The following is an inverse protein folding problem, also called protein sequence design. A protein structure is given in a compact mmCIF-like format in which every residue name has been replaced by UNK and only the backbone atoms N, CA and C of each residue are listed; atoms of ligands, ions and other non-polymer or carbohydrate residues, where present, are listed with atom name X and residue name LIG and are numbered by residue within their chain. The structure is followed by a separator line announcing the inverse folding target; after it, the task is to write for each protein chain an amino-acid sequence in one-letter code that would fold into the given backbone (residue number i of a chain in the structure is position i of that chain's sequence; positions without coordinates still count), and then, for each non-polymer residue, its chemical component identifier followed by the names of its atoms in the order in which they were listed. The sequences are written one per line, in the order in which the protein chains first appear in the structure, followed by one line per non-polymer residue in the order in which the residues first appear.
data_IF_822950145641
#
_entry.id   IF_822950145641
#
_cell.length_a   1.000
_cell.length_b   1.000
_cell.length_c   1.000
_cell.angle_alpha   90.00
_cell.angle_beta   90.00
_cell.angle_gamma   90.00
#
_symmetry.space_group_name_H-M   'P 1'
#
loop_
_entity.id
_entity.type
_entity.pdbx_description
1 polymer ?
#
# COMPACT_ATOMS: atom_id res chain seq x y z
N UNK A 1 -76.51 -1.94 -0.96
CA UNK A 1 -75.66 -2.38 0.45
C UNK A 1 -74.81 -3.60 -0.06
N UNK A 2 -73.88 -3.93 0.16
CA UNK A 2 -72.92 -5.07 -0.13
C UNK A 2 -72.08 -5.19 -1.22
N UNK A 3 -70.86 -5.04 -0.31
CA UNK A 3 -69.59 -5.31 -1.24
C UNK A 3 -69.90 -7.11 -0.37
N UNK A 4 -69.07 -7.58 -1.10
CA UNK A 4 -67.58 -8.58 -0.63
C UNK A 4 -66.40 -8.47 -1.36
N UNK A 5 -65.49 -7.91 -1.18
CA UNK A 5 -64.53 -8.85 -0.86
C UNK A 5 -63.24 -9.60 -1.44
N UNK A 6 -62.51 -8.92 -1.89
CA UNK A 6 -60.98 -8.87 -2.20
C UNK A 6 -60.60 -10.97 -1.55
N UNK A 7 -59.80 -11.42 -2.55
CA UNK A 7 -59.05 -12.70 -2.08
C UNK A 7 -57.33 -12.44 -2.30
N UNK A 8 -56.90 -11.79 -0.93
CA UNK A 8 -55.54 -12.11 -0.59
C UNK A 8 -55.62 -12.52 0.57
N UNK A 9 -55.04 -13.69 0.91
CA UNK A 9 -54.51 -14.73 1.77
C UNK A 9 -54.88 -15.99 1.26
N UNK A 10 -53.51 -17.03 1.57
CA UNK A 10 -52.78 -18.33 1.72
C UNK A 10 -53.45 -19.23 1.04
N UNK A 11 -52.51 -19.00 -0.21
CA UNK A 11 -51.78 -20.72 -0.54
C UNK A 11 -50.61 -20.42 -0.38
N UNK A 12 -50.01 -20.74 0.81
CA UNK A 12 -48.84 -20.70 1.35
C UNK A 12 -48.30 -22.21 1.75
N UNK A 13 -48.10 -23.11 0.60
CA UNK A 13 -47.85 -24.01 0.71
C UNK A 13 -47.43 -24.61 -0.62
N UNK A 14 -45.64 -24.48 -0.55
CA UNK A 14 -45.26 -24.89 -1.91
C UNK A 14 -43.43 -24.57 -1.38
N UNK A 15 -43.21 -24.57 0.12
CA UNK A 15 -41.76 -24.14 0.05
C UNK A 15 -41.11 -25.94 0.87
N UNK A 16 -40.67 -26.32 -0.17
CA UNK A 16 -39.52 -27.35 -0.17
C UNK A 16 -39.33 -27.77 -1.50
N UNK A 17 -38.44 -27.22 -2.53
CA UNK A 17 -37.70 -27.51 -3.36
C UNK A 17 -36.69 -27.68 -3.09
N UNK A 18 -35.67 -28.64 -2.87
CA UNK A 18 -34.66 -29.29 -2.51
C UNK A 18 -33.84 -28.27 -3.55
N UNK A 19 -33.23 -27.53 -3.39
CA UNK A 19 -31.60 -26.67 -4.30
C UNK A 19 -30.87 -28.16 -4.65
N UNK A 20 -31.00 -28.81 -5.22
CA UNK A 20 -29.75 -29.70 -6.04
C UNK A 20 -28.88 -28.89 -6.12
N UNK A 21 -27.60 -28.48 -5.72
CA UNK A 21 -26.74 -27.93 -6.03
C UNK A 21 -26.04 -29.26 -7.83
N UNK A 22 -26.56 -29.14 -8.90
CA UNK A 22 -26.05 -29.45 -9.79
C UNK A 22 -24.55 -28.94 -10.00
N UNK A 23 -23.66 -29.72 -9.41
CA UNK A 23 -22.39 -30.00 -9.89
C UNK A 23 -22.75 -30.23 -11.75
N UNK A 24 -22.83 -29.54 -12.39
CA UNK A 24 -22.47 -29.92 -13.37
C UNK A 24 -21.01 -30.46 -13.86
N UNK A 25 -20.75 -31.68 -14.17
CA UNK A 25 -19.70 -31.92 -14.24
C UNK A 25 -19.65 -32.09 -15.82
N UNK A 26 -18.18 -31.01 -16.52
CA UNK A 26 -18.52 -30.88 -17.73
C UNK A 26 -18.39 -31.99 -18.49
N UNK A 27 -19.31 -32.35 -19.86
CA UNK A 27 -19.10 -33.44 -20.43
C UNK A 27 -18.06 -34.00 -20.72
N UNK A 28 -17.60 -35.19 -20.59
CA UNK A 28 -16.40 -36.10 -20.36
C UNK A 28 -16.47 -36.44 -21.50
N UNK A 29 -16.37 -35.62 -23.23
CA UNK A 29 -15.42 -36.55 -24.10
C UNK A 29 -14.83 -34.55 -24.49
N UNK A 30 -13.39 -34.63 -24.85
CA UNK A 30 -12.29 -33.89 -25.13
C UNK A 30 -11.67 -33.38 -24.03
N UNK A 31 -11.77 -33.87 -22.55
CA UNK A 31 -10.60 -32.68 -21.76
C UNK A 31 -9.66 -32.76 -22.26
N UNK A 32 -8.68 -31.90 -22.20
CA UNK A 32 -7.29 -31.98 -22.40
C UNK A 32 -6.72 -32.87 -21.86
N UNK A 33 -5.84 -33.79 -22.32
CA UNK A 33 -5.13 -34.71 -21.82
C UNK A 33 -3.89 -34.62 -20.86
N UNK A 34 -3.05 -33.29 -21.89
CA UNK A 34 -2.25 -32.59 -21.67
C UNK A 34 -1.73 -31.26 -21.64
N UNK A 35 -1.56 -30.47 -20.59
CA UNK A 35 -1.60 -28.76 -21.16
C UNK A 35 0.12 -28.20 -20.66
N UNK A 36 0.89 -27.76 -21.85
CA UNK A 36 1.96 -27.35 -21.71
C UNK A 36 1.94 -25.44 -21.36
N UNK A 37 2.49 -25.37 -21.04
CA UNK A 37 2.64 -23.66 -20.21
C UNK A 37 3.99 -23.30 -20.84
N UNK A 38 4.36 -22.45 -21.53
CA UNK A 38 5.56 -21.62 -21.86
C UNK A 38 5.64 -20.30 -21.72
N UNK A 39 6.31 -19.59 -20.67
CA UNK A 39 6.80 -18.38 -20.62
C UNK A 39 6.79 -17.08 -22.11
N UNK A 40 6.31 -16.42 -22.06
CA UNK A 40 6.78 -15.88 -23.53
C UNK A 40 7.24 -14.25 -23.30
N UNK A 41 6.76 -13.86 -22.11
CA UNK A 41 7.12 -12.51 -21.84
C UNK A 41 6.94 -12.54 -20.24
N UNK A 42 8.28 -11.62 -19.56
CA UNK A 42 7.84 -11.39 -18.10
C UNK A 42 8.57 -10.01 -18.26
N UNK A 43 7.19 -9.47 -17.31
CA UNK A 43 8.58 -7.87 -17.19
C UNK A 43 7.15 -7.35 -15.57
N UNK A 44 7.85 -6.00 -14.90
CA UNK A 44 7.80 -5.31 -14.08
C UNK A 44 6.84 -4.50 -14.18
N UNK A 45 6.45 -4.23 -13.64
CA UNK A 45 5.49 -2.47 -13.26
C UNK A 45 5.41 -1.74 -11.75
N UNK A 46 5.96 -0.62 -12.00
CA UNK A 46 5.91 0.22 -11.10
C UNK A 46 4.75 0.82 -11.31
N UNK A 47 3.84 1.35 -10.11
CA UNK A 47 2.88 2.33 -10.31
C UNK A 47 2.99 3.24 -8.80
N UNK A 48 2.92 4.19 -9.40
CA UNK A 48 3.23 5.57 -8.43
C UNK A 48 2.59 6.90 -8.36
N UNK A 49 1.08 6.03 -9.04
CA UNK A 49 -0.21 6.92 -9.22
C UNK A 49 0.11 7.88 -10.51
N UNK A 50 -0.75 8.59 -11.39
CA UNK A 50 -0.67 9.47 -12.15
C UNK A 50 0.61 10.52 -12.11
N UNK A 51 0.56 11.22 -10.74
CA UNK A 51 1.29 12.21 -10.24
C UNK A 51 2.50 11.97 -10.26
N UNK A 52 3.58 11.46 -10.96
CA UNK A 52 4.97 11.33 -10.51
C UNK A 52 5.80 12.56 -9.92
N UNK A 53 5.00 13.85 -9.42
CA UNK A 53 5.65 14.38 -8.27
C UNK A 53 5.06 14.17 -6.29
N UNK A 54 5.81 13.81 -5.92
CA UNK A 54 5.66 13.91 -4.27
C UNK A 54 5.46 15.06 -3.87
N UNK A 55 4.15 15.41 -3.22
CA UNK A 55 3.72 16.35 -2.43
C UNK A 55 3.68 16.30 -0.90
N UNK A 56 3.63 14.78 -0.46
CA UNK A 56 3.76 14.95 0.46
C UNK A 56 5.04 13.26 1.24
N UNK A 57 5.17 13.26 2.23
CA UNK A 57 6.52 12.61 2.79
C UNK A 57 6.19 11.31 2.10
N UNK A 58 4.75 10.65 2.24
CA UNK A 58 4.01 9.30 2.21
C UNK A 58 3.89 9.28 0.54
N UNK A 59 3.78 8.06 -0.06
CA UNK A 59 3.73 7.35 -1.29
C UNK A 59 3.20 6.18 -1.47
N UNK A 60 2.42 5.51 -1.30
CA UNK A 60 1.76 4.14 -1.84
C UNK A 60 2.40 3.98 -3.04
N UNK A 61 3.24 3.09 -3.70
CA UNK A 61 3.15 2.67 -4.71
C UNK A 61 2.81 0.93 -5.01
N UNK A 62 2.47 0.84 -6.23
CA UNK A 62 2.25 -0.83 -6.17
C UNK A 62 3.20 -0.78 -7.23
N UNK A 63 3.40 -2.36 -7.23
CA UNK A 63 4.78 -3.51 -7.97
C UNK A 63 3.81 -4.74 -8.47
N UNK A 64 3.77 -4.69 -10.11
CA UNK A 64 2.98 -5.85 -10.45
C UNK A 64 3.46 -6.20 -11.27
N UNK A 65 3.87 -8.06 -10.89
CA UNK A 65 4.95 -8.53 -12.55
C UNK A 65 3.70 -9.34 -13.14
N UNK A 66 3.72 -9.01 -14.95
CA UNK A 66 2.76 -9.70 -15.75
C UNK A 66 3.81 -10.34 -16.34
N UNK A 67 3.17 -11.68 -16.14
CA UNK A 67 3.90 -13.10 -17.28
C UNK A 67 2.49 -13.22 -18.19
N UNK A 68 2.79 -13.61 -19.83
CA UNK A 68 2.54 -13.83 -20.82
C UNK A 68 2.79 -15.23 -20.93
N UNK A 69 2.10 -16.34 -20.73
CA UNK A 69 2.43 -17.51 -21.10
C UNK A 69 1.40 -17.93 -22.40
N UNK A 70 1.86 -18.80 -23.38
CA UNK A 70 1.46 -19.28 -24.67
C UNK A 70 0.77 -20.92 -23.91
N UNK A 71 -0.21 -21.12 -23.68
CA UNK A 71 -0.82 -22.45 -23.20
C UNK A 71 -1.43 -23.42 -24.09
N UNK A 72 -0.53 -24.55 -24.44
CA UNK A 72 -1.09 -25.31 -26.06
C UNK A 72 -1.55 -26.25 -24.54
N UNK A 73 -2.38 -26.76 -25.23
CA UNK A 73 -3.43 -28.55 -25.05
C UNK A 73 -3.30 -29.31 -26.03
N UNK A 74 -3.33 -30.47 -24.94
CA UNK A 74 -3.20 -31.25 -26.69
C UNK A 74 -4.15 -32.76 -25.87
N UNK A 75 -4.84 -33.61 -27.03
CA UNK A 75 -5.39 -34.59 -26.54
C UNK A 75 -4.62 -35.90 -26.12
N UNK A 76 -5.18 -36.79 -26.16
CA UNK A 76 -4.96 -38.09 -25.87
C UNK A 76 -3.75 -38.51 -27.04
N UNK A 77 -3.41 -38.45 -27.94
CA UNK A 77 -3.17 -39.25 -28.77
C UNK A 77 -1.92 -37.81 -29.56
N UNK A 78 -1.21 -36.55 -28.53
CA UNK A 78 -0.73 -35.84 -28.20
C UNK A 78 -0.85 -34.99 -29.76
N UNK A 79 -1.76 -34.54 -29.88
CA UNK A 79 -2.04 -33.58 -31.51
C UNK A 79 -2.66 -32.74 -29.95
N UNK A 80 -2.08 -31.31 -30.74
CA UNK A 80 -2.66 -29.83 -30.28
C UNK A 80 -3.74 -29.96 -30.89
N UNK A 81 -4.95 -29.52 -29.95
CA UNK A 81 -6.14 -29.08 -29.76
C UNK A 81 -6.72 -27.78 -29.74
N UNK A 82 -5.48 -26.87 -28.95
CA UNK A 82 -5.80 -25.48 -28.41
C UNK A 82 -4.66 -25.08 -28.51
N UNK A 83 -4.52 -24.02 -28.74
CA UNK A 83 -3.14 -22.58 -28.23
C UNK A 83 -4.27 -21.59 -28.14
N UNK A 84 -3.42 -21.16 -26.91
CA UNK A 84 -4.42 -19.68 -26.17
C UNK A 84 -3.06 -18.78 -25.40
N UNK A 85 -3.40 -17.44 -25.57
CA UNK A 85 -2.19 -16.51 -24.53
C UNK A 85 -3.07 -16.52 -22.82
N UNK A 86 -2.31 -16.64 -21.78
CA UNK A 86 -2.42 -16.33 -21.07
C UNK A 86 -1.56 -15.75 -20.06
N UNK A 87 -2.67 -14.18 -19.58
CA UNK A 87 -1.87 -13.16 -19.06
C UNK A 87 -2.14 -13.20 -17.36
N UNK A 88 -1.24 -12.85 -16.99
CA UNK A 88 -1.18 -13.13 -15.43
C UNK A 88 -0.32 -12.02 -14.80
N UNK A 89 -0.92 -11.27 -13.78
CA UNK A 89 -0.89 -10.33 -13.26
C UNK A 89 -0.64 -10.60 -11.72
N UNK A 90 0.59 -10.61 -11.55
CA UNK A 90 0.86 -11.09 -10.05
C UNK A 90 1.78 -9.83 -9.03
N UNK A 91 1.25 -9.72 -7.70
CA UNK A 91 1.82 -9.12 -6.67
C UNK A 91 3.43 -9.00 -6.43
N UNK A 92 3.81 -7.85 -6.61
CA UNK A 92 5.27 -8.50 -6.59
C UNK A 92 5.60 -8.25 -5.04
N UNK A 93 4.99 -9.70 -4.40
CA UNK A 93 4.81 -9.85 -3.12
C UNK A 93 6.33 -10.22 -1.73
N UNK A 94 6.81 -9.55 -1.10
CA UNK A 94 7.20 -9.85 -0.23
C UNK A 94 9.10 -9.69 -0.96
N UNK A 95 8.91 -8.61 -1.90
CA UNK A 95 10.05 -8.50 -2.23
C UNK A 95 10.94 -6.92 -2.32
N UNK A 96 12.27 -6.71 -2.84
CA UNK A 96 12.58 -5.50 -2.31
C UNK A 96 12.82 -4.88 -3.71
N UNK A 97 12.65 -3.59 -3.16
CA UNK A 97 12.93 -2.67 -4.23
C UNK A 97 13.76 -1.89 -4.23
N UNK A 98 14.83 -1.60 -4.51
CA UNK A 98 15.33 -0.51 -4.62
C UNK A 98 14.91 0.98 -4.63
N UNK A 99 15.57 1.94 -3.72
CA UNK A 99 15.39 3.40 -3.48
C UNK A 99 16.79 4.16 -3.79
N UNK A 100 16.85 4.82 -4.90
CA UNK A 100 18.04 5.48 -5.43
C UNK A 100 17.68 6.98 -5.21
N UNK A 101 18.65 7.68 -4.14
CA UNK A 101 18.23 9.36 -3.73
C UNK A 101 19.58 9.89 -3.45
N UNK A 102 19.83 10.97 -3.88
CA UNK A 102 20.85 11.57 -3.47
C UNK A 102 22.32 11.04 -3.77
N UNK A 103 22.63 10.26 -4.73
CA UNK A 103 23.50 8.92 -4.55
C UNK A 103 23.83 7.70 -3.67
N UNK A 104 22.88 7.90 -3.03
CA UNK A 104 22.38 6.69 -1.60
C UNK A 104 21.77 5.61 -2.54
N UNK A 105 21.87 4.37 -1.86
CA UNK A 105 20.99 3.31 -2.50
C UNK A 105 20.41 2.55 -0.71
N UNK A 106 18.63 2.49 -1.23
CA UNK A 106 18.10 2.01 -0.01
C UNK A 106 17.23 1.07 -0.35
N UNK A 107 17.35 -0.29 0.25
CA UNK A 107 16.67 -1.23 0.01
C UNK A 107 15.57 -1.45 0.98
N UNK A 108 14.06 -1.21 -0.10
CA UNK A 108 12.60 -0.88 1.01
C UNK A 108 11.80 -2.35 0.28
N UNK A 109 11.28 -2.69 0.84
CA UNK A 109 10.31 -4.26 0.95
C UNK A 109 8.86 -3.98 0.33
N UNK A 110 8.72 -4.71 -0.33
CA UNK A 110 6.76 -4.58 -0.33
C UNK A 110 6.19 -5.69 0.39
N UNK A 111 5.09 -5.29 1.27
CA UNK A 111 4.08 -6.06 1.22
C UNK A 111 3.68 -7.18 0.63
N UNK A 112 2.94 -8.13 1.60
CA UNK A 112 2.07 -9.05 0.49
C UNK A 112 1.07 -9.31 -0.81
N UNK A 113 0.40 -7.97 -0.82
CA UNK A 113 -0.44 -7.32 -2.19
C UNK A 113 0.89 -6.78 -2.91
N UNK A 114 2.44 -6.47 -2.85
CA UNK A 114 3.01 -5.75 -3.85
C UNK A 114 2.83 -4.35 -3.55
N UNK A 115 2.34 -3.79 -2.36
CA UNK A 115 2.55 -2.51 -2.06
C UNK A 115 3.72 -1.55 -1.20
N UNK A 116 4.55 -1.17 -1.71
CA UNK A 116 5.17 -0.35 -0.60
C UNK A 116 4.89 1.30 -0.31
N UNK A 117 5.45 1.42 1.22
CA UNK A 117 4.22 2.64 1.74
C UNK A 117 5.62 3.54 2.04
N UNK A 118 6.18 4.32 0.82
CA UNK A 118 7.05 5.36 0.83
C UNK A 118 6.48 6.29 2.07
N UNK A 119 7.51 6.13 3.24
CA UNK A 119 7.76 7.08 4.04
C UNK A 119 9.16 8.03 4.19
N UNK A 120 9.38 8.94 3.08
CA UNK A 120 10.95 9.58 3.35
C UNK A 120 10.92 10.81 4.64
N UNK A 121 10.27 10.55 5.73
CA UNK A 121 10.82 11.00 7.22
C UNK A 121 10.75 9.74 7.93
N UNK A 122 11.08 7.62 7.37
CA UNK A 122 11.63 7.32 7.91
C UNK A 122 13.11 7.27 8.48
N UNK A 123 13.55 6.91 9.49
CA UNK A 123 14.70 6.98 10.07
C UNK A 123 16.29 6.36 9.05
N UNK A 124 15.92 5.73 8.30
CA UNK A 124 16.80 5.46 7.34
C UNK A 124 17.07 6.78 5.79
N UNK A 125 16.54 7.21 6.30
CA UNK A 125 16.74 8.63 5.02
C UNK A 125 17.02 10.08 6.03
N UNK A 126 17.08 10.07 6.93
CA UNK A 126 17.17 11.23 7.92
C UNK A 126 18.62 11.94 7.35
N UNK A 127 19.74 10.85 6.84
CA UNK A 127 20.75 11.60 6.22
C UNK A 127 20.61 11.94 4.97
N UNK A 128 19.57 11.57 4.34
CA UNK A 128 19.63 12.60 3.00
C UNK A 128 19.67 14.02 3.22
N UNK A 129 20.36 14.90 2.20
CA UNK A 129 20.04 16.29 1.83
C UNK A 129 18.84 16.43 1.24
N UNK A 130 17.79 16.84 2.38
CA UNK A 130 16.24 17.31 1.18
C UNK A 130 16.61 18.62 0.70
N UNK A 131 17.27 19.23 0.80
CA UNK A 131 17.55 20.59 0.50
C UNK A 131 17.37 20.59 -1.49
N UNK A 132 18.66 19.53 -1.72
CA UNK A 132 19.17 19.14 -2.51
C UNK A 132 18.16 18.16 -3.65
N UNK A 133 17.20 16.99 -2.63
CA UNK A 133 16.99 15.88 -3.24
C UNK A 133 15.64 16.34 -3.97
N UNK A 134 15.82 16.23 -5.65
CA UNK A 134 14.43 16.55 -6.53
C UNK A 134 14.09 15.44 -7.15
N UNK A 135 14.62 14.32 -6.62
CA UNK A 135 14.12 12.86 -7.70
C UNK A 135 14.56 11.98 -6.66
N UNK A 136 13.52 10.98 -6.38
CA UNK A 136 13.94 9.48 -5.94
C UNK A 136 13.62 8.33 -7.44
N UNK A 137 14.60 7.62 -7.32
CA UNK A 137 14.36 6.94 -8.61
C UNK A 137 13.94 5.06 -7.70
N UNK A 138 12.92 4.50 -7.98
CA UNK A 138 12.37 3.15 -7.84
C UNK A 138 12.90 2.48 -8.66
N UNK A 139 13.63 1.02 -7.80
CA UNK A 139 13.84 -0.26 -8.95
C UNK A 139 13.51 -1.68 -8.78
N UNK A 140 12.44 -1.91 -8.94
CA UNK A 140 12.56 -3.53 -8.68
C UNK A 140 12.70 -4.27 -10.26
N UNK A 141 13.58 -5.52 -9.53
CA UNK A 141 14.37 -6.47 -10.65
C UNK A 141 13.82 -8.03 -10.42
N UNK A 142 13.44 -8.89 -11.21
CA UNK A 142 13.25 -9.92 -10.89
C UNK A 142 14.15 -11.22 -11.59
N UNK A 143 15.27 -10.52 -12.65
CA UNK A 143 16.25 -10.90 -12.74
C UNK A 143 17.37 -10.22 -13.55
N UNK A 144 18.69 -10.39 -14.11
CA UNK A 144 19.56 -9.77 -15.10
C UNK A 144 19.04 -8.56 -16.24
N UNK A 145 18.01 -8.92 -16.74
CA UNK A 145 17.43 -8.67 -17.88
C UNK A 145 16.16 -8.13 -17.80
N UNK A 146 15.29 -8.20 -16.29
CA UNK A 146 13.45 -8.23 -15.79
C UNK A 146 14.05 -6.84 -14.69
N UNK A 147 14.01 -5.74 -15.42
CA UNK A 147 13.43 -4.39 -14.53
C UNK A 147 13.13 -3.69 -14.48
N UNK A 148 12.09 -2.84 -13.67
CA UNK A 148 11.59 -1.84 -13.68
C UNK A 148 11.90 -0.64 -12.84
N UNK A 149 11.94 0.69 -14.01
CA UNK A 149 12.33 1.60 -13.27
C UNK A 149 11.71 2.86 -12.77
N UNK A 150 11.13 3.59 -11.71
CA UNK A 150 10.25 4.61 -12.01
C UNK A 150 10.78 5.77 -10.84
N UNK A 151 11.05 6.92 -11.71
CA UNK A 151 11.36 8.45 -10.95
C UNK A 151 10.35 8.89 -10.84
N UNK A 152 10.65 9.64 -9.26
CA UNK A 152 9.54 10.77 -8.80
C UNK A 152 10.07 11.53 -8.31
N UNK A 153 9.69 12.97 -8.83
CA UNK A 153 10.22 13.79 -8.47
C UNK A 153 9.34 14.23 -7.01
N UNK A 154 10.42 15.14 -6.78
CA UNK A 154 10.14 16.27 -4.98
C UNK A 154 9.80 17.33 -5.59
N UNK A 155 8.82 17.45 -5.16
CA UNK A 155 8.44 19.32 -5.18
C UNK A 155 9.37 20.24 -4.02
N UNK A 156 9.13 21.05 -4.29
CA UNK A 156 10.37 22.26 -3.86
C UNK A 156 10.04 22.12 -2.35
N UNK A 157 8.01 22.52 -1.86
CA UNK A 157 7.11 22.82 -0.88
C UNK A 157 7.57 21.46 0.04
N UNK A 158 7.68 20.23 -0.79
CA UNK A 158 8.10 19.04 0.20
C UNK A 158 9.23 19.28 0.74
N UNK A 159 10.50 18.97 -0.11
CA UNK A 159 11.69 19.51 0.17
C UNK A 159 12.10 20.44 1.26
N UNK A 160 11.28 21.55 1.26
CA UNK A 160 11.21 22.14 2.82
C UNK A 160 10.37 22.09 3.68
N UNK A 161 9.33 21.28 3.90
CA UNK A 161 8.66 20.63 4.87
C UNK A 161 9.39 19.72 5.18
N UNK A 162 10.31 18.53 4.55
CA UNK A 162 10.94 17.35 5.32
C UNK A 162 12.22 17.93 5.79
N UNK A 163 13.02 19.45 5.36
CA UNK A 163 14.07 19.95 6.30
C UNK A 163 13.77 20.23 7.79
N UNK A 164 12.18 20.75 7.88
CA UNK A 164 11.58 21.29 9.28
C UNK A 164 11.74 19.66 9.95
N UNK A 165 10.53 18.77 9.37
CA UNK A 165 9.94 17.77 9.84
C UNK A 165 11.14 16.76 10.41
N UNK A 166 12.25 16.44 9.64
CA UNK A 166 13.38 15.75 10.77
C UNK A 166 13.46 15.98 11.62
N UNK A 167 14.07 17.23 11.99
CA UNK A 167 14.04 17.48 13.60
C UNK A 167 13.13 17.14 14.36
N UNK A 168 12.07 17.71 13.95
CA UNK A 168 10.73 17.71 14.82
C UNK A 168 10.46 16.10 14.85
N UNK A 169 10.69 15.21 14.35
CA UNK A 169 10.47 14.10 14.78
C UNK A 169 11.89 13.38 15.60
N UNK A 170 12.72 13.75 14.67
CA UNK A 170 13.90 12.61 15.28
C UNK A 170 14.84 13.20 16.49
N UNK A 171 14.77 14.24 16.73
CA UNK A 171 15.81 14.89 17.92
C UNK A 171 14.91 14.63 19.34
N UNK A 172 16.42 14.03 20.22
CA UNK A 172 15.95 13.74 21.59
C UNK A 172 14.77 14.00 22.11
N UNK A 173 13.69 13.41 22.43
CA UNK A 173 12.65 13.70 23.55
C UNK A 173 12.76 13.91 25.03
N UNK A 174 13.45 13.34 25.56
CA UNK A 174 14.14 12.86 26.66
C UNK A 174 14.54 14.37 27.30
N UNK A 175 15.51 15.14 26.51
CA UNK A 175 16.49 16.38 27.06
C UNK A 175 14.95 17.20 26.95
N UNK A 176 13.94 17.35 26.03
CA UNK A 176 13.25 18.07 26.07
C UNK A 176 11.87 18.18 27.03
N UNK A 177 11.55 19.16 27.52
CA UNK A 177 10.11 19.90 28.64
C UNK A 177 9.05 20.09 27.76
N UNK A 178 7.84 19.60 28.32
CA UNK A 178 6.53 19.91 28.10
C UNK A 178 5.87 20.71 26.86
N UNK A 179 6.71 21.83 27.18
CA UNK A 179 6.40 22.86 26.29
C UNK A 179 7.05 22.80 24.49
N UNK A 180 7.94 22.06 24.20
CA UNK A 180 8.70 21.79 23.44
C UNK A 180 7.92 20.64 22.83
N UNK A 181 7.55 19.41 23.59
CA UNK A 181 6.91 18.58 22.90
C UNK A 181 5.44 19.20 22.47
N UNK A 182 4.73 19.66 23.00
CA UNK A 182 3.65 20.71 22.41
C UNK A 182 3.76 21.52 21.39
N UNK A 183 5.04 22.16 21.13
CA UNK A 183 5.89 22.83 19.88
C UNK A 183 5.57 22.04 18.93
N UNK A 184 6.62 20.81 18.91
CA UNK A 184 6.92 19.83 17.85
C UNK A 184 5.29 19.32 17.18
N UNK A 185 4.65 18.86 18.03
CA UNK A 185 3.47 18.45 17.70
C UNK A 185 2.43 19.36 16.93
N UNK A 186 2.14 20.60 17.21
CA UNK A 186 1.51 21.76 16.43
C UNK A 186 2.39 22.00 15.35
N UNK A 187 3.26 22.02 15.38
CA UNK A 187 4.32 22.69 14.35
C UNK A 187 3.88 21.52 13.09
N UNK A 188 4.49 20.39 13.19
CA UNK A 188 4.30 19.18 12.54
C UNK A 188 2.41 19.28 12.01
N UNK A 189 1.63 19.47 12.65
CA UNK A 189 -0.18 19.83 12.39
C UNK A 189 0.28 20.95 11.06
N UNK A 190 0.79 21.87 11.55
CA UNK A 190 1.07 23.41 10.61
C UNK A 190 1.65 23.11 9.24
N UNK A 191 2.55 21.70 9.36
CA UNK A 191 3.05 21.26 8.03
C UNK A 191 2.44 20.74 7.31
N UNK A 192 1.25 20.25 7.81
CA UNK A 192 0.10 19.61 7.02
C UNK A 192 0.78 17.90 7.53
N UNK A 193 1.47 17.46 8.80
CA UNK A 193 2.00 16.35 8.82
C UNK A 193 1.52 15.54 10.01
N UNK A 194 -0.41 15.57 9.81
CA UNK A 194 -0.80 14.91 10.42
C UNK A 194 -0.65 13.46 11.03
N UNK A 195 -0.23 12.93 10.55
CA UNK A 195 0.25 11.32 11.06
C UNK A 195 1.52 11.19 11.66
N UNK A 196 3.00 12.03 11.22
CA UNK A 196 3.69 12.11 12.42
C UNK A 196 3.23 13.02 13.75
N UNK A 197 2.26 13.97 13.67
CA UNK A 197 2.14 14.58 14.61
C UNK A 197 1.36 13.18 15.60
N UNK A 198 0.43 13.01 15.19
CA UNK A 198 -0.48 12.00 15.73
C UNK A 198 0.95 10.98 16.92
N UNK A 199 1.75 10.55 15.54
CA UNK A 199 2.59 9.35 15.98
C UNK A 199 3.67 9.78 17.20
N UNK A 200 4.11 11.34 17.21
CA UNK A 200 4.93 11.89 18.10
C UNK A 200 3.62 12.07 19.60
N UNK A 201 2.63 12.37 19.17
CA UNK A 201 1.75 12.60 20.44
C UNK A 201 1.89 11.32 21.02
N UNK A 202 1.21 10.08 20.57
CA UNK A 202 1.19 8.51 21.02
C UNK A 202 2.63 8.18 21.79
N UNK A 203 3.63 8.78 20.58
CA UNK A 203 5.14 8.01 21.55
C UNK A 203 4.62 8.81 22.77
N UNK A 204 4.70 10.46 22.49
CA UNK A 204 4.74 10.77 24.33
C UNK A 204 4.08 10.54 25.31
N UNK A 205 2.63 10.19 24.83
CA UNK A 205 1.54 9.39 25.80
C UNK A 205 2.08 7.72 26.86
N UNK A 206 2.90 7.55 25.53
CA UNK A 206 3.87 6.21 25.65
C UNK A 206 5.14 6.22 27.14
N UNK A 207 5.63 7.39 26.39
CA UNK A 207 6.70 7.65 27.33
C UNK A 207 6.80 8.22 28.99
N UNK A 208 5.48 9.20 28.83
CA UNK A 208 4.79 9.75 30.65
C UNK A 208 4.03 8.67 31.03
N UNK A 209 3.88 7.16 30.58
CA UNK A 209 2.80 6.14 31.58
C UNK A 209 3.56 5.96 32.28
N UNK A 210 4.95 6.17 33.24
CA UNK A 210 5.48 5.27 34.04
C UNK A 210 5.33 6.90 35.36
N UNK A 211 5.00 8.14 34.93
CA UNK A 211 5.55 9.42 35.68
C UNK A 211 3.82 10.02 35.72
N UNK A 212 3.29 9.57 36.56
CA UNK A 212 1.56 10.74 36.79
C UNK A 212 1.47 11.77 36.80
N UNK A 213 2.90 12.45 37.01
CA UNK A 213 2.71 14.00 37.71
C UNK A 213 3.21 14.61 36.07
N UNK A 214 4.05 14.05 35.29
CA UNK A 214 4.14 14.35 33.99
C UNK A 214 3.23 14.00 32.81
N UNK A 215 2.76 13.06 33.10
CA UNK A 215 1.57 12.49 32.27
C UNK A 215 0.29 13.64 32.39
N UNK A 216 -0.09 13.77 33.74
CA UNK A 216 -1.33 15.32 33.77
C UNK A 216 -0.25 16.66 33.22
N UNK A 217 0.65 16.77 33.09
CA UNK A 217 1.24 18.37 32.92
C UNK A 217 1.06 18.07 31.46
N UNK A 218 1.67 17.12 30.94
CA UNK A 218 1.69 16.59 29.22
C UNK A 218 0.29 17.07 28.74
N UNK A 219 -0.81 16.35 29.18
CA UNK A 219 -2.57 16.28 28.72
C UNK A 219 -3.01 17.72 28.57
N UNK A 220 -2.85 18.19 30.09
CA UNK A 220 -2.88 19.56 30.37
C UNK A 220 -2.68 21.04 29.53
N UNK A 221 -1.62 20.52 28.73
CA UNK A 221 -0.28 21.31 28.12
C UNK A 221 -1.30 21.24 26.39
N UNK A 222 -1.73 20.01 26.30
CA UNK A 222 -1.86 19.58 24.71
C UNK A 222 -3.33 20.01 25.30
N UNK A 223 -4.04 19.93 25.68
CA UNK A 223 -5.57 20.77 25.58
C UNK A 223 -5.60 22.12 25.31
N UNK A 224 -5.07 22.60 26.47
CA UNK A 224 -4.80 23.82 26.37
C UNK A 224 -4.48 24.59 24.91
N UNK A 225 -3.41 23.68 23.81
CA UNK A 225 -3.01 24.50 23.17
C UNK A 225 -4.15 23.84 21.87
N UNK A 226 -5.10 22.73 21.90
CA UNK A 226 -5.85 22.62 20.84
C UNK A 226 -6.86 24.06 20.90
N UNK A 227 -7.34 24.77 22.12
CA UNK A 227 -8.27 25.58 22.51
C UNK A 227 -8.14 26.75 21.47
N UNK A 228 -8.81 27.51 20.95
CA UNK A 228 -8.43 28.67 20.00
C UNK A 228 -8.26 30.11 20.67
#
# INVERSE_FOLDING_TARGET
MHQPLLPWALWLWAGLSLTACSIQTPPSGDAAARVERELISHTLRIDAGEQLVLTSPHRTIRVTEQLLHQVTEFDAKDQVVNRLESYQALPWASQPINLIADGKRFSLQTDHDGLLRLNLLSEQFIELDFQSLRVIQLIARAGPSIVAEQNLLVSRELRSILREAVNLVHDNLEESDVEQWIYRINRLDTLGLEEESNQLENMLMMLTIGDPELQTEFLQALENSERP
#
